data_IF_184868718981
#
_entry.id   IF_184868718981
#
_cell.length_a   1.000
_cell.length_b   1.000
_cell.length_c   1.000
_cell.angle_alpha   90.00
_cell.angle_beta   90.00
_cell.angle_gamma   90.00
#
_symmetry.space_group_name_H-M   'P 1'
#
loop_
_entity.id
_entity.type
_entity.pdbx_description
1 polymer ?
#
# COMPACT_ATOMS: atom_id res chain seq x y z
N UNK A 1 14.05 6.19 19.47
CA UNK A 1 13.75 4.91 19.30
C UNK A 1 12.12 5.19 19.11
N UNK A 2 11.66 5.39 19.40
CA UNK A 2 9.39 5.61 19.07
C UNK A 2 9.63 6.56 17.49
N UNK A 3 10.04 7.53 17.70
CA UNK A 3 10.33 8.19 16.43
C UNK A 3 10.62 8.08 15.12
N UNK A 4 11.63 6.76 15.28
CA UNK A 4 12.36 6.27 14.23
C UNK A 4 11.39 5.07 13.92
N UNK A 5 10.44 4.59 14.56
CA UNK A 5 9.65 3.81 14.11
C UNK A 5 8.09 4.22 13.87
N UNK A 6 7.68 5.00 14.34
CA UNK A 6 6.21 5.96 14.34
C UNK A 6 6.49 6.23 12.86
N UNK A 7 7.31 7.10 12.81
CA UNK A 7 7.16 8.17 11.49
C UNK A 7 7.14 7.66 10.19
N UNK A 8 7.79 6.26 9.69
CA UNK A 8 7.92 5.36 8.81
C UNK A 8 6.29 4.95 8.55
N UNK A 9 5.77 4.37 10.04
CA UNK A 9 4.32 3.85 10.08
C UNK A 9 3.57 4.95 9.72
N UNK A 10 3.63 5.57 10.12
CA UNK A 10 2.80 7.34 10.33
C UNK A 10 2.44 7.83 8.13
N UNK A 11 3.61 7.57 7.88
CA UNK A 11 3.87 7.81 6.56
C UNK A 11 3.30 6.78 5.55
N UNK A 12 3.61 5.71 5.93
CA UNK A 12 2.67 4.53 5.10
C UNK A 12 1.76 4.44 5.26
N UNK A 13 0.83 4.45 6.82
CA UNK A 13 -0.83 4.57 6.64
C UNK A 13 -0.99 5.67 5.90
N UNK A 14 -0.85 7.20 5.57
CA UNK A 14 -0.57 8.09 4.56
C UNK A 14 -1.00 7.97 3.50
N UNK A 15 0.37 6.96 3.09
CA UNK A 15 0.37 6.51 1.49
C UNK A 15 -0.88 5.49 1.55
N UNK A 16 -0.92 4.76 2.51
CA UNK A 16 -2.48 3.69 2.09
C UNK A 16 -3.75 3.94 1.98
N UNK A 17 -4.23 5.68 2.35
CA UNK A 17 -5.13 6.19 2.25
C UNK A 17 -5.28 7.25 0.95
N UNK A 18 -3.98 7.96 0.82
CA UNK A 18 -3.81 8.86 -0.42
C UNK A 18 -3.54 8.11 -1.88
N UNK A 19 -3.36 6.72 -1.80
CA UNK A 19 -2.90 6.20 -3.06
C UNK A 19 -4.39 5.53 -4.06
N UNK A 20 -4.96 5.11 -3.13
CA UNK A 20 -6.08 4.70 -3.07
C UNK A 20 -7.81 5.89 -3.99
N UNK A 21 -6.94 7.32 -2.72
CA UNK A 21 -8.09 8.02 -3.14
C UNK A 21 -7.20 8.85 -4.62
N UNK A 22 -6.24 8.85 -4.60
CA UNK A 22 -5.77 9.03 -5.93
C UNK A 22 -6.36 8.71 -7.29
N UNK A 23 -6.02 7.23 -7.37
CA UNK A 23 -6.59 6.72 -8.42
C UNK A 23 -7.84 6.38 -8.99
N UNK A 24 -8.92 6.90 -7.73
CA UNK A 24 -10.28 7.18 -7.67
C UNK A 24 -10.38 8.29 -8.72
N UNK A 25 -9.68 9.26 -8.27
CA UNK A 25 -9.64 10.46 -9.08
C UNK A 25 -10.20 10.31 -10.64
N UNK A 26 -8.89 9.20 -11.24
CA UNK A 26 -8.91 8.89 -12.63
C UNK A 26 -9.56 7.86 -13.39
N UNK A 27 -10.19 6.49 -12.83
CA UNK A 27 -11.00 5.57 -12.56
C UNK A 27 -12.11 6.16 -12.49
N UNK A 28 -12.62 5.30 -13.53
CA UNK A 28 -14.36 5.21 -13.41
C UNK A 28 -15.04 4.61 -11.89
N UNK A 29 -16.19 5.31 -11.57
CA UNK A 29 -16.76 4.00 -10.66
C UNK A 29 -17.33 2.61 -11.22
N UNK A 30 -17.35 1.85 -10.58
CA UNK A 30 -17.64 0.29 -10.95
C UNK A 30 -16.79 -0.82 -9.99
N UNK A 31 -17.68 -1.78 -9.58
CA UNK A 31 -17.37 -3.26 -9.37
C UNK A 31 -15.86 -2.98 -9.38
N UNK A 32 -15.81 -3.81 -10.88
CA UNK A 32 -14.38 -4.01 -11.62
C UNK A 32 -13.68 -2.62 -11.42
N UNK A 33 -13.96 -1.58 -11.29
CA UNK A 33 -12.45 -0.42 -10.92
C UNK A 33 -12.26 -0.61 -9.72
N UNK A 34 -13.14 -0.71 -8.87
CA UNK A 34 -13.11 -0.48 -7.52
C UNK A 34 -12.33 -1.54 -7.05
N UNK A 35 -12.36 -2.69 -7.85
CA UNK A 35 -11.11 -3.89 -7.18
C UNK A 35 -10.00 -3.21 -8.26
N UNK A 36 -9.81 -2.94 -8.99
CA UNK A 36 -8.27 -2.72 -9.81
C UNK A 36 -8.13 -1.82 -9.15
N UNK A 37 -8.45 -0.67 -8.96
CA UNK A 37 -7.67 0.40 -7.68
C UNK A 37 -7.28 -0.50 -6.51
N UNK A 38 -8.04 -1.32 -6.22
CA UNK A 38 -7.61 -1.73 -4.50
C UNK A 38 -5.97 -2.90 -4.88
N UNK A 39 -6.12 -3.27 -6.00
CA UNK A 39 -4.82 -4.23 -6.54
C UNK A 39 -3.83 -2.98 -6.66
N UNK A 40 -4.04 -2.31 -7.67
CA UNK A 40 -2.74 -1.32 -8.03
C UNK A 40 -2.50 -0.64 -6.47
N UNK A 41 -3.48 -0.90 -5.57
CA UNK A 41 -2.88 0.27 -4.37
C UNK A 41 -2.21 -0.64 -3.79
N UNK A 42 -2.49 -1.98 -4.08
CA UNK A 42 -1.67 -2.89 -2.84
C UNK A 42 -0.56 -3.07 -3.51
N UNK A 43 -0.40 -3.21 -4.44
CA UNK A 43 1.37 -3.29 -5.58
C UNK A 43 1.88 -1.85 -5.22
N UNK A 44 1.43 -0.90 -4.90
CA UNK A 44 1.98 0.26 -5.05
C UNK A 44 2.47 0.70 -3.50
N UNK A 45 1.41 0.17 -2.42
CA UNK A 45 2.02 -0.41 -1.51
C UNK A 45 2.95 -0.68 -0.68
N UNK A 46 2.93 -2.45 -1.37
CA UNK A 46 4.10 -3.18 -1.37
C UNK A 46 5.82 -2.87 -1.65
N UNK A 47 5.59 -1.96 -3.21
CA UNK A 47 6.87 -1.42 -2.89
C UNK A 47 7.60 -0.32 -2.82
N UNK A 48 6.63 0.47 -2.36
CA UNK A 48 6.61 1.60 -1.20
C UNK A 48 7.02 1.13 -0.07
N UNK A 49 7.05 -0.08 0.91
CA UNK A 49 6.69 -0.42 1.86
C UNK A 49 8.31 -1.23 1.65
N UNK A 50 8.38 -2.15 0.84
CA UNK A 50 10.13 -2.87 0.26
C UNK A 50 11.08 -2.11 -0.06
N UNK A 51 11.03 -1.05 -0.37
CA UNK A 51 12.05 0.54 -0.58
C UNK A 51 11.98 1.40 1.18
N UNK A 52 11.03 1.05 1.90
CA UNK A 52 11.35 1.75 2.96
C UNK A 52 12.05 0.73 3.60
N UNK A 53 11.67 -0.47 3.63
CA UNK A 53 12.51 -1.60 4.59
C UNK A 53 13.87 -1.63 3.88
N UNK A 54 14.28 -1.65 2.81
CA UNK A 54 15.75 -1.75 2.26
C UNK A 54 16.46 -0.34 2.93
N UNK A 55 15.59 0.91 2.73
CA UNK A 55 16.43 1.87 3.40
C UNK A 55 16.94 1.75 4.09
N UNK A 56 15.92 1.16 5.25
CA UNK A 56 15.96 1.33 6.89
C UNK A 56 16.91 -0.12 7.00
N UNK A 57 17.12 -0.30 6.45
CA UNK A 57 18.11 -1.94 6.30
C UNK A 57 19.80 -1.07 6.26
N UNK A 58 19.74 0.17 5.87
CA UNK A 58 21.15 0.33 5.11
C UNK A 58 22.19 -0.10 4.55
N UNK A 59 23.18 -0.53 4.88
CA UNK A 59 24.09 -1.30 4.40
C UNK A 59 23.84 -2.80 4.66
N UNK A 60 23.39 -3.37 5.40
CA UNK A 60 22.83 -4.50 5.22
C UNK A 60 21.96 -4.99 4.61
N UNK A 61 21.09 -3.98 3.87
CA UNK A 61 19.88 -4.28 3.12
C UNK A 61 20.87 -5.18 1.16
N UNK A 62 21.77 -4.56 0.89
CA UNK A 62 22.73 -5.00 -0.20
C UNK A 62 23.01 -6.68 -0.20
N UNK A 63 23.94 -6.94 1.12
CA UNK A 63 23.86 -8.26 1.52
C UNK A 63 22.61 -9.28 1.89
N UNK A 64 21.50 -9.02 2.29
CA UNK A 64 20.53 -9.46 1.84
C UNK A 64 19.76 -9.50 0.54
N UNK A 65 19.61 -8.73 -0.34
CA UNK A 65 19.57 -8.70 -1.92
C UNK A 65 20.13 -9.52 -2.28
N UNK A 66 21.60 -9.78 -2.41
CA UNK A 66 22.69 -10.60 -2.56
C UNK A 66 22.15 -12.00 -2.89
N UNK A 67 21.85 -12.81 -1.46
CA UNK A 67 20.88 -14.30 -0.95
C UNK A 67 19.63 -14.13 -1.02
N UNK A 68 18.84 -13.27 -1.16
CA UNK A 68 17.68 -13.33 -1.22
C UNK A 68 17.03 -12.06 -2.03
N UNK A 69 16.77 -11.39 -3.57
CA UNK A 69 16.48 -11.03 -4.02
C UNK A 69 15.12 -10.31 -4.04
N UNK A 70 14.27 -11.58 -3.39
CA UNK A 70 12.79 -10.81 -3.09
C UNK A 70 12.23 -10.72 -1.87
N UNK A 71 13.35 -10.87 -0.74
CA UNK A 71 12.99 -10.31 0.57
C UNK A 71 12.15 -9.31 1.11
N UNK A 72 12.51 -8.15 0.60
CA UNK A 72 11.99 -6.93 1.17
C UNK A 72 10.35 -7.07 0.41
N UNK A 73 10.07 -7.86 -0.69
CA UNK A 73 8.78 -7.57 -1.48
C UNK A 73 8.05 -8.45 -0.57
N UNK A 74 8.53 -9.94 -0.29
CA UNK A 74 7.85 -10.58 1.15
C UNK A 74 7.63 -9.91 1.87
N UNK A 75 8.29 -8.98 3.00
CA UNK A 75 8.62 -9.04 3.79
C UNK A 75 7.26 -7.95 4.18
N UNK A 76 7.32 -6.94 3.17
CA UNK A 76 6.37 -5.74 2.59
C UNK A 76 4.90 -5.91 2.49
N UNK A 77 4.23 -7.86 1.89
CA UNK A 77 3.62 -8.54 1.71
C UNK A 77 2.93 -8.59 3.37
N UNK A 78 3.94 -8.91 4.16
CA UNK A 78 3.86 -9.81 5.46
C UNK A 78 3.17 -8.44 6.52
N UNK A 79 4.08 -7.54 6.06
CA UNK A 79 3.47 -5.74 6.28
C UNK A 79 2.05 -5.44 6.07
N UNK A 80 1.64 -5.87 5.09
CA UNK A 80 0.10 -5.32 5.13
C UNK A 80 -1.07 -5.55 5.96
N UNK A 81 -0.61 -6.48 7.10
CA UNK A 81 -1.04 -6.42 8.40
C UNK A 81 -1.56 -4.74 8.97
N UNK A 82 -0.25 -3.91 8.33
CA UNK A 82 -0.33 -2.69 8.90
C UNK A 82 -1.21 -1.57 8.35
N UNK A 83 -0.82 -1.48 6.99
CA UNK A 83 -1.38 -0.80 5.83
C UNK A 83 -2.48 -1.31 5.09
N UNK A 84 -3.05 -2.34 4.86
CA UNK A 84 -3.63 -3.33 4.15
C UNK A 84 -5.05 -2.79 4.81
N UNK A 85 -5.36 -2.59 6.22
CA UNK A 85 -7.00 -2.02 6.82
C UNK A 85 -6.98 -0.73 6.41
N UNK A 86 -5.70 0.22 6.68
CA UNK A 86 -6.09 1.57 6.15
C UNK A 86 -6.52 1.89 4.51
N UNK A 87 -5.83 1.33 3.49
CA UNK A 87 -6.38 1.18 2.59
C UNK A 87 -7.82 0.39 1.83
N UNK A 88 -7.92 -0.49 3.13
CA UNK A 88 -9.21 -0.83 2.61
C UNK A 88 -10.42 -0.19 3.46
N UNK A 89 -10.23 0.45 4.28
CA UNK A 89 -11.06 1.70 4.64
C UNK A 89 -10.89 2.93 3.90
N UNK A 90 -9.73 3.43 3.25
CA UNK A 90 -9.91 4.01 2.14
C UNK A 90 -10.48 3.77 0.68
N UNK A 91 -10.32 2.40 0.35
CA UNK A 91 -11.33 2.35 -0.68
C UNK A 91 -12.95 2.22 -0.44
N UNK A 92 -13.59 2.17 0.62
CA UNK A 92 -14.73 1.52 1.30
C UNK A 92 -15.17 2.72 1.13
N UNK A 93 -14.52 3.78 1.30
CA UNK A 93 -15.01 5.07 1.14
C UNK A 93 -15.12 5.90 -0.50
N UNK A 94 -14.66 5.00 -1.57
CA UNK A 94 -14.96 5.44 -2.81
C UNK A 94 -16.15 5.68 -3.51
N UNK A 95 -17.01 4.51 -3.10
CA UNK A 95 -18.49 4.78 -4.27
C UNK A 95 -19.08 5.56 -3.28
N UNK A 96 -19.23 7.01 -4.06
CA UNK A 96 -20.17 7.79 -3.97
C UNK A 96 -21.22 7.86 -4.25
N UNK A 97 -21.84 7.29 -5.60
CA UNK A 97 -22.49 7.45 -6.11
C UNK A 97 -23.53 5.85 -6.85
N UNK A 98 -22.86 5.32 -5.73
CA UNK A 98 -23.81 3.43 -6.25
C UNK A 98 -25.33 3.29 -5.21
N UNK A 99 -25.92 4.16 -5.41
CA UNK A 99 -27.05 4.10 -5.91
C UNK A 99 -28.23 2.93 -6.57
N UNK A 100 -28.17 2.85 -7.44
CA UNK A 100 -28.63 1.57 -8.06
C UNK A 100 -27.46 0.66 -8.24
N UNK A 101 -27.30 -0.87 -8.64
CA UNK A 101 -26.30 -1.89 -8.76
C UNK A 101 -26.39 -1.94 -10.12
N UNK A 102 -25.38 -0.82 -11.11
CA UNK A 102 -25.04 -1.22 -12.00
C UNK A 102 -24.00 -2.16 -12.36
N UNK A 103 -24.38 -3.76 -12.94
CA UNK A 103 -23.71 -4.66 -13.46
C UNK A 103 -22.69 -4.89 -14.27
#
# INVERSE_FOLDING_TARGET
MIATVVFPLVLLALAAWVIPWLLSKVMPEGVFWLFLIGVISAVALALIAAVGFFVLYGRAGEAVLDVAPWYFVILSARAALVWGPVMVLSLANIPKNWKEAVW
#
